data_IF_044226145824
#
_entry.id   IF_044226145824
#
_cell.length_a   1.000
_cell.length_b   1.000
_cell.length_c   1.000
_cell.angle_alpha   90.00
_cell.angle_beta   90.00
_cell.angle_gamma   90.00
#
_symmetry.space_group_name_H-M   'P 1'
#
loop_
_entity.id
_entity.type
_entity.pdbx_description
1 polymer ?
#
# COMPACT_ATOMS: atom_id res chain seq x y z
N UNK A 1 22.72 20.03 15.11
CA UNK A 1 22.44 20.47 13.86
C UNK A 1 21.60 20.66 13.06
N UNK A 2 20.24 21.09 13.52
CA UNK A 2 19.10 21.01 12.78
C UNK A 2 19.04 22.00 11.72
N UNK A 3 18.59 21.37 10.59
CA UNK A 3 18.08 22.65 9.49
C UNK A 3 16.37 22.25 8.75
N UNK A 4 15.58 23.28 10.06
CA UNK A 4 14.85 23.62 9.02
C UNK A 4 14.35 24.22 7.90
N UNK A 5 13.38 23.36 6.94
CA UNK A 5 13.50 23.63 5.27
C UNK A 5 11.89 24.54 5.72
N UNK A 6 12.00 25.50 5.11
CA UNK A 6 11.19 26.51 5.55
C UNK A 6 10.02 26.31 3.93
N UNK A 7 8.73 26.12 3.98
CA UNK A 7 7.69 25.57 3.07
C UNK A 7 7.14 27.24 2.58
N UNK A 8 7.64 27.18 1.59
CA UNK A 8 6.86 28.18 1.10
C UNK A 8 5.63 27.84 0.67
N UNK A 9 4.34 28.42 1.37
CA UNK A 9 2.89 28.30 1.05
C UNK A 9 2.12 29.49 0.82
N UNK A 10 2.53 30.42 -0.76
CA UNK A 10 1.62 31.17 -1.61
C UNK A 10 0.28 30.10 -1.84
N UNK A 11 -0.73 30.51 -0.22
CA UNK A 11 -2.04 30.68 -0.65
C UNK A 11 -2.50 31.91 -1.13
N UNK A 12 -2.91 32.10 -2.37
CA UNK A 12 -3.84 33.16 -2.80
C UNK A 12 -5.20 33.01 -2.87
N UNK A 13 -5.80 33.67 -2.09
CA UNK A 13 -7.03 33.63 -1.95
C UNK A 13 -7.79 34.76 -2.80
N UNK A 14 -8.68 34.34 -3.51
CA UNK A 14 -9.50 35.08 -4.32
C UNK A 14 -9.97 36.14 -3.78
N UNK A 15 -9.83 37.42 -4.24
CA UNK A 15 -11.05 38.64 -4.07
C UNK A 15 -12.51 38.43 -3.97
N UNK A 16 -12.97 39.06 -2.60
CA UNK A 16 -14.40 38.71 -3.20
C UNK A 16 -15.16 39.78 -4.14
N UNK A 17 -15.83 39.18 -5.39
CA UNK A 17 -16.51 40.17 -6.17
C UNK A 17 -17.70 40.87 -5.13
N UNK A 18 -17.31 42.34 -5.71
CA UNK A 18 -18.43 43.20 -5.21
C UNK A 18 -19.68 42.88 -5.45
N UNK A 19 -20.75 42.64 -4.59
CA UNK A 19 -22.25 42.14 -5.01
C UNK A 19 -23.67 43.39 -5.33
N UNK A 20 -22.83 44.51 -5.96
CA UNK A 20 -24.20 45.51 -6.64
C UNK A 20 -23.73 45.96 -7.37
N UNK A 21 -24.20 45.95 -9.08
CA UNK A 21 -24.33 46.62 -9.97
C UNK A 21 -25.36 47.55 -9.75
N UNK A 22 -25.70 48.86 -9.49
CA UNK A 22 -26.11 49.80 -9.60
C UNK A 22 -27.08 49.89 -10.87
N UNK A 23 -28.38 49.36 -10.88
CA UNK A 23 -29.40 49.42 -11.60
C UNK A 23 -29.93 50.14 -12.78
N UNK A 24 -30.70 50.05 -13.60
CA UNK A 24 -31.45 51.05 -14.07
C UNK A 24 -32.61 51.44 -13.39
N UNK A 25 -32.80 52.52 -12.78
CA UNK A 25 -34.24 53.46 -12.43
C UNK A 25 -34.97 53.21 -13.73
N UNK A 26 -35.58 52.20 -14.42
CA UNK A 26 -36.73 52.91 -14.61
C UNK A 26 -38.48 52.34 -14.67
N UNK A 27 -39.16 53.47 -15.04
CA UNK A 27 -40.16 53.91 -14.58
C UNK A 27 -40.90 53.38 -14.35
N UNK A 28 -41.89 53.38 -13.00
CA UNK A 28 -43.59 53.00 -12.83
C UNK A 28 -44.47 53.38 -14.08
N UNK A 29 -44.26 52.34 -14.84
CA UNK A 29 -45.63 52.38 -15.90
C UNK A 29 -46.85 52.02 -15.23
N UNK A 30 -47.77 52.95 -14.89
CA UNK A 30 -48.93 52.45 -14.73
C UNK A 30 -50.09 52.15 -15.80
N UNK A 31 -50.14 50.92 -16.20
CA UNK A 31 -50.60 50.23 -17.08
C UNK A 31 -51.87 49.41 -16.96
N UNK A 32 -52.70 49.21 -16.63
CA UNK A 32 -54.16 48.64 -16.81
C UNK A 32 -54.16 46.96 -16.50
N UNK A 33 -54.88 47.22 -15.24
CA UNK A 33 -55.72 45.75 -14.78
C UNK A 33 -56.53 45.53 -16.18
N UNK A 34 -55.76 44.46 -16.63
CA UNK A 34 -55.95 43.62 -17.64
C UNK A 34 -57.09 42.23 -16.70
N UNK A 35 -58.05 42.11 -16.32
CA UNK A 35 -58.52 41.25 -15.94
C UNK A 35 -57.96 39.75 -15.60
N UNK A 36 -58.39 38.78 -15.00
CA UNK A 36 -57.28 37.88 -14.15
C UNK A 36 -57.51 36.59 -15.68
N UNK A 37 -55.95 36.46 -15.97
CA UNK A 37 -55.73 35.77 -16.93
C UNK A 37 -55.93 34.28 -15.97
N UNK A 38 -57.32 33.65 -17.04
CA UNK A 38 -56.97 32.09 -16.33
C UNK A 38 -55.60 31.50 -16.30
N UNK A 39 -55.27 30.85 -14.80
CA UNK A 39 -54.21 30.32 -14.64
C UNK A 39 -53.76 29.11 -15.49
N UNK A 40 -52.99 28.56 -16.46
CA UNK A 40 -52.12 27.99 -17.51
C UNK A 40 -52.65 26.41 -16.85
N UNK A 41 -53.36 25.41 -17.48
CA UNK A 41 -53.39 24.14 -17.32
C UNK A 41 -52.02 23.50 -16.31
N UNK A 42 -52.09 23.50 -15.20
CA UNK A 42 -51.10 23.06 -14.30
C UNK A 42 -50.74 21.57 -14.65
N UNK A 43 -50.22 21.39 -15.84
CA UNK A 43 -49.62 19.97 -16.37
C UNK A 43 -48.45 19.80 -15.43
N UNK A 44 -47.63 20.91 -15.24
CA UNK A 44 -46.32 20.74 -14.36
C UNK A 44 -46.64 20.28 -13.23
N UNK A 45 -47.80 20.13 -12.24
CA UNK A 45 -47.55 19.82 -11.00
C UNK A 45 -47.77 18.01 -11.15
N UNK A 46 -48.18 17.56 -11.87
CA UNK A 46 -48.42 16.21 -12.11
C UNK A 46 -47.31 15.43 -12.56
N UNK A 47 -46.80 16.12 -13.60
CA UNK A 47 -45.51 15.51 -13.84
C UNK A 47 -44.32 15.35 -12.46
N UNK A 48 -44.17 17.03 -11.86
CA UNK A 48 -43.25 17.28 -10.33
C UNK A 48 -43.45 15.67 -9.42
N UNK A 49 -45.29 15.58 -9.04
CA UNK A 49 -45.70 14.58 -8.26
C UNK A 49 -45.22 13.27 -8.85
N UNK A 50 -45.39 12.48 -10.27
CA UNK A 50 -44.54 11.68 -10.48
C UNK A 50 -43.61 10.86 -10.37
N UNK A 51 -42.23 12.62 -10.51
CA UNK A 51 -41.19 12.19 -10.45
C UNK A 51 -40.46 12.22 -8.68
N UNK A 52 -41.61 13.05 -8.21
CA UNK A 52 -41.69 12.82 -6.62
C UNK A 52 -41.65 11.32 -5.93
N UNK A 53 -42.71 10.65 -6.50
CA UNK A 53 -43.07 9.05 -6.39
C UNK A 53 -42.05 7.94 -6.70
N UNK A 54 -41.59 8.50 -7.92
CA UNK A 54 -40.83 7.53 -8.45
C UNK A 54 -39.01 7.89 -7.83
N UNK A 55 -38.67 9.15 -7.23
CA UNK A 55 -37.36 9.29 -6.61
C UNK A 55 -37.88 8.50 -5.04
N UNK A 56 -38.36 8.70 -4.63
CA UNK A 56 -39.37 8.51 -3.31
C UNK A 56 -39.15 6.77 -3.61
N UNK A 57 -39.55 5.93 -4.22
CA UNK A 57 -39.57 4.40 -4.47
C UNK A 57 -37.79 3.76 -4.75
N UNK A 58 -37.17 4.26 -5.50
CA UNK A 58 -35.95 4.53 -6.03
C UNK A 58 -35.17 4.48 -4.92
N UNK A 59 -35.50 5.84 -3.79
CA UNK A 59 -34.99 5.87 -2.07
C UNK A 59 -35.10 4.36 -1.77
N UNK A 60 -36.52 4.06 -0.89
CA UNK A 60 -36.45 3.00 -0.63
C UNK A 60 -36.18 1.45 -1.07
N UNK A 61 -36.25 1.65 -2.27
CA UNK A 61 -35.74 0.44 -2.69
C UNK A 61 -34.29 0.26 -2.68
N UNK A 62 -33.29 1.27 -2.55
CA UNK A 62 -32.11 1.23 -2.13
C UNK A 62 -31.74 0.68 -0.63
N UNK A 63 -32.77 1.46 0.51
CA UNK A 63 -32.66 1.26 1.70
C UNK A 63 -32.97 -0.72 1.60
N UNK A 64 -33.66 -1.10 1.40
CA UNK A 64 -33.75 -2.54 1.15
C UNK A 64 -32.98 -3.03 1.21
N UNK A 65 -32.34 -2.98 -0.31
CA UNK A 65 -31.27 -3.66 -1.03
C UNK A 65 -29.76 -3.88 0.23
N UNK A 66 -29.44 -2.03 0.69
CA UNK A 66 -28.65 -2.12 1.94
C UNK A 66 -28.87 -2.78 2.78
N UNK A 67 -29.72 -3.24 2.85
CA UNK A 67 -30.16 -3.82 4.89
C UNK A 67 -30.02 -5.51 4.33
N UNK A 68 -30.37 -5.56 3.15
CA UNK A 68 -29.92 -7.36 2.76
C UNK A 68 -28.66 -7.81 2.82
N UNK A 69 -28.01 -6.67 2.10
CA UNK A 69 -26.78 -6.90 1.74
C UNK A 69 -25.84 -6.69 3.00
N UNK A 70 -26.26 -5.87 3.97
CA UNK A 70 -25.44 -6.37 5.69
C UNK A 70 -26.01 -7.52 6.54
N UNK A 71 -27.14 -7.92 6.24
CA UNK A 71 -27.33 -9.35 6.99
C UNK A 71 -26.23 -10.44 6.24
N UNK A 72 -26.20 -10.44 4.78
CA UNK A 72 -25.48 -11.20 4.32
C UNK A 72 -23.80 -11.30 5.10
N UNK A 73 -23.33 -9.74 4.63
CA UNK A 73 -22.14 -9.78 5.13
C UNK A 73 -21.88 -10.44 6.82
N UNK A 74 -22.76 -10.20 7.50
CA UNK A 74 -23.03 -10.45 9.12
C UNK A 74 -22.64 -12.06 9.16
N UNK A 75 -23.64 -12.55 8.33
CA UNK A 75 -23.73 -13.80 8.45
C UNK A 75 -21.86 -14.72 7.96
N UNK A 76 -21.69 -14.07 6.59
CA UNK A 76 -20.91 -14.30 6.39
C UNK A 76 -19.64 -14.01 7.49
N UNK A 77 -19.36 -12.89 8.09
CA UNK A 77 -18.41 -12.59 9.56
C UNK A 77 -18.49 -13.99 10.14
N UNK A 78 -19.65 -14.15 10.74
CA UNK A 78 -19.61 -14.87 11.80
C UNK A 78 -19.91 -16.80 10.82
N UNK A 79 -19.93 -16.96 9.91
CA UNK A 79 -19.21 -18.02 9.19
C UNK A 79 -17.93 -18.37 8.80
N UNK A 80 -17.28 -17.13 8.79
CA UNK A 80 -15.68 -17.34 8.64
C UNK A 80 -14.91 -17.59 9.69
N UNK A 81 -13.98 -18.67 9.50
CA UNK A 81 -13.35 -19.54 10.26
C UNK A 81 -12.66 -18.72 10.95
N UNK A 82 -12.29 -18.69 12.50
CA UNK A 82 -11.69 -17.91 13.28
C UNK A 82 -10.50 -17.67 12.68
N UNK A 83 -9.73 -16.40 12.52
CA UNK A 83 -8.49 -16.30 12.09
C UNK A 83 -7.49 -17.52 12.45
N UNK A 84 -7.27 -18.02 11.91
CA UNK A 84 -5.72 -18.75 12.51
C UNK A 84 -5.12 -18.35 13.22
N UNK A 85 -4.86 -18.27 14.31
CA UNK A 85 -3.33 -17.80 15.15
C UNK A 85 -2.11 -17.72 14.41
N UNK A 86 -2.20 -16.21 13.91
CA UNK A 86 -1.28 -15.71 12.86
C UNK A 86 0.40 -16.61 13.43
N UNK A 87 0.93 -16.78 12.56
CA UNK A 87 2.51 -17.39 13.31
C UNK A 87 3.24 -16.56 13.77
N UNK A 88 3.76 -16.74 14.92
CA UNK A 88 4.33 -15.87 15.87
C UNK A 88 5.97 -15.44 14.96
N UNK A 89 5.52 -13.81 14.46
CA UNK A 89 6.20 -13.18 13.93
C UNK A 89 7.00 -12.57 14.54
N UNK A 90 8.85 -12.59 14.42
CA UNK A 90 9.68 -11.88 15.77
C UNK A 90 9.64 -10.45 15.03
N UNK A 91 9.99 -10.34 13.65
CA UNK A 91 9.55 -9.14 12.64
C UNK A 91 8.84 -9.10 11.59
N UNK A 92 7.97 -8.41 11.14
CA UNK A 92 6.81 -8.55 9.76
C UNK A 92 7.62 -7.17 8.83
N UNK A 93 8.39 -7.39 7.77
CA UNK A 93 8.07 -6.28 6.70
C UNK A 93 9.59 -5.29 7.16
N UNK A 94 10.36 -5.42 7.74
CA UNK A 94 11.60 -5.24 8.53
C UNK A 94 12.58 -4.68 7.24
N UNK A 95 13.11 -3.37 7.12
CA UNK A 95 13.31 -2.86 5.76
C UNK A 95 14.81 -2.79 6.33
N UNK A 96 15.38 -3.55 5.60
CA UNK A 96 17.21 -2.91 5.53
C UNK A 96 17.67 -2.31 4.23
N UNK A 97 19.29 -1.60 4.57
CA UNK A 97 19.39 -1.01 3.49
C UNK A 97 20.84 -1.52 3.46
N UNK A 98 21.59 -2.15 2.30
CA UNK A 98 23.12 -2.18 2.07
C UNK A 98 23.53 -1.07 1.40
N UNK A 99 24.47 -0.68 1.97
CA UNK A 99 25.16 0.78 1.63
C UNK A 99 26.63 0.10 1.15
N UNK A 100 27.28 -0.85 0.07
CA UNK A 100 27.82 -1.01 -0.58
C UNK A 100 29.00 -0.65 -1.25
N UNK A 101 30.30 -0.53 -1.47
CA UNK A 101 30.69 0.29 -2.32
C UNK A 101 30.63 -0.80 -3.85
N UNK A 102 31.60 -0.53 -4.94
CA UNK A 102 31.55 -1.31 -6.18
C UNK A 102 32.88 -2.40 -5.58
N UNK A 103 32.73 -3.77 -5.95
CA UNK A 103 33.46 -4.41 -5.17
C UNK A 103 34.03 -4.78 -3.87
N UNK A 104 32.81 -4.41 -2.84
CA UNK A 104 33.11 -4.85 -1.74
C UNK A 104 32.04 -5.67 -1.65
N UNK A 105 32.27 -6.50 -0.33
CA UNK A 105 31.37 -7.20 0.26
C UNK A 105 30.47 -7.15 1.60
N UNK A 106 29.49 -6.94 1.63
CA UNK A 106 28.72 -6.93 3.50
C UNK A 106 28.26 -7.50 3.32
N UNK A 107 28.23 -8.32 4.84
CA UNK A 107 27.30 -9.41 6.06
C UNK A 107 25.67 -8.53 6.06
N UNK A 108 24.99 -9.29 6.33
CA UNK A 108 23.78 -8.93 6.96
C UNK A 108 23.11 -10.14 7.85
N UNK A 109 22.69 -9.58 9.19
CA UNK A 109 22.07 -10.80 10.20
C UNK A 109 20.86 -10.49 9.97
N UNK A 110 20.05 -11.89 10.40
CA UNK A 110 18.89 -11.87 9.99
C UNK A 110 18.41 -12.21 11.13
N UNK A 111 18.84 -12.70 12.18
CA UNK A 111 18.58 -13.05 13.79
C UNK A 111 18.33 -11.63 14.22
N UNK A 112 18.89 -10.39 14.15
CA UNK A 112 18.77 -9.28 14.44
C UNK A 112 19.05 -8.28 13.05
N UNK A 113 17.98 -7.79 12.37
CA UNK A 113 17.91 -7.34 11.09
C UNK A 113 18.85 -5.99 10.76
N UNK A 114 20.03 -6.56 10.54
CA UNK A 114 21.41 -5.59 10.96
C UNK A 114 22.26 -5.97 9.82
N UNK A 115 22.52 -4.90 9.12
CA UNK A 115 23.50 -4.72 7.95
C UNK A 115 25.13 -3.83 8.53
N UNK A 116 26.19 -4.44 7.88
CA UNK A 116 27.37 -4.38 8.12
C UNK A 116 28.04 -4.92 9.22
N UNK A 117 27.34 -6.39 9.36
CA UNK A 117 28.25 -6.81 10.50
C UNK A 117 29.06 -8.13 10.35
N UNK A 118 30.34 -7.92 11.44
CA UNK A 118 31.38 -9.55 10.96
C UNK A 118 31.27 -10.36 10.22
N UNK A 119 31.68 -11.21 9.85
CA UNK A 119 31.43 -12.31 8.97
C UNK A 119 30.63 -13.02 9.65
N UNK A 120 31.65 -13.55 10.67
CA UNK A 120 31.07 -14.58 11.15
C UNK A 120 29.53 -14.68 12.24
N UNK A 121 28.71 -13.31 12.03
CA UNK A 121 27.26 -13.04 12.70
C UNK A 121 26.83 -13.00 11.50
N UNK A 122 27.07 -13.11 10.31
CA UNK A 122 26.34 -12.80 8.76
C UNK A 122 25.94 -13.79 8.52
N UNK A 123 24.23 -13.63 8.42
CA UNK A 123 23.63 -15.02 7.42
C UNK A 123 23.59 -14.67 5.82
N UNK A 124 22.83 -13.34 5.24
CA UNK A 124 23.30 -13.40 4.18
C UNK A 124 25.08 -12.45 4.01
N UNK A 125 25.19 -12.81 3.02
CA UNK A 125 26.60 -12.37 1.94
C UNK A 125 26.20 -11.18 0.86
N UNK A 126 26.02 -9.91 0.58
CA UNK A 126 25.89 -9.52 0.08
C UNK A 126 27.05 -9.16 -0.70
N UNK A 127 27.33 -9.00 -2.08
CA UNK A 127 28.57 -8.62 -3.22
C UNK A 127 28.22 -7.67 -4.36
N UNK A 128 28.59 -6.72 -3.66
CA UNK A 128 28.81 -5.51 -5.10
C UNK A 128 29.17 -5.89 -6.07
N UNK A 129 29.01 -5.74 -7.39
CA UNK A 129 29.87 -5.90 -8.62
C UNK A 129 29.12 -5.00 -9.59
N UNK A 130 30.07 -3.70 -9.89
CA UNK A 130 29.82 -2.75 -10.72
C UNK A 130 29.95 -3.11 -11.79
N UNK A 131 30.42 -3.96 -12.30
CA UNK A 131 31.72 -4.14 -13.68
C UNK A 131 29.62 -4.48 -14.63
N UNK A 132 30.07 -3.80 -15.67
CA UNK A 132 28.85 -3.81 -16.90
C UNK A 132 28.57 -5.68 -16.71
N UNK A 133 26.99 -6.15 -16.85
CA UNK A 133 26.43 -7.04 -16.83
C UNK A 133 26.90 -8.10 -15.40
N UNK A 134 27.65 -7.89 -14.91
CA UNK A 134 27.65 -9.12 -13.55
C UNK A 134 26.62 -9.06 -12.43
N UNK A 135 26.70 -7.38 -12.23
CA UNK A 135 25.67 -6.75 -10.97
C UNK A 135 25.47 -6.96 -9.30
N UNK A 136 25.11 -7.32 -8.78
CA UNK A 136 25.65 -7.73 -7.07
C UNK A 136 25.04 -9.07 -7.22
N UNK A 137 25.69 -9.64 -6.22
CA UNK A 137 24.80 -11.33 -5.49
C UNK A 137 24.87 -11.33 -4.56
N UNK A 138 23.59 -12.68 -4.14
CA UNK A 138 23.81 -12.16 -2.92
C UNK A 138 24.20 -13.98 -2.52
N UNK A 139 24.63 -14.60 -1.30
CA UNK A 139 24.90 -15.77 -1.27
C UNK A 139 24.76 -15.98 0.21
N UNK A 140 24.57 -17.23 0.88
CA UNK A 140 24.14 -17.65 2.35
C UNK A 140 25.74 -16.68 2.85
N UNK A 141 25.54 -16.20 4.18
CA UNK A 141 26.87 -15.97 4.84
C UNK A 141 27.25 -17.44 5.62
N UNK A 142 27.98 -17.27 6.80
CA UNK A 142 28.30 -18.25 7.75
C UNK A 142 27.24 -18.59 8.78
N UNK A 143 26.66 -17.55 9.28
CA UNK A 143 25.37 -17.76 10.55
C UNK A 143 24.07 -18.26 9.64
N UNK A 144 23.83 -18.74 8.56
CA UNK A 144 22.91 -18.96 7.48
C UNK A 144 22.70 -20.98 7.71
N UNK A 145 22.17 -21.97 8.43
CA UNK A 145 22.22 -22.52 8.42
C UNK A 145 21.51 -23.85 6.81
N UNK A 146 20.95 -22.71 6.50
CA UNK A 146 19.77 -23.10 4.89
C UNK A 146 19.80 -22.15 4.50
N UNK A 147 19.54 -22.35 2.64
CA UNK A 147 18.88 -21.31 2.76
C UNK A 147 18.10 -22.19 1.21
N UNK A 148 17.26 -21.04 0.47
CA UNK A 148 16.91 -21.47 -0.97
C UNK A 148 15.78 -20.33 -1.76
N UNK A 149 15.15 -20.66 -2.70
CA UNK A 149 14.05 -19.50 -3.66
C UNK A 149 13.03 -20.65 -3.64
N UNK A 150 12.00 -19.58 -3.04
CA UNK A 150 10.33 -20.14 -3.08
C UNK A 150 9.78 -19.78 -4.27
N UNK A 151 8.86 -20.85 -4.74
CA UNK A 151 8.33 -20.45 -5.52
C UNK A 151 7.76 -19.19 -6.09
N UNK A 152 6.77 -18.42 -5.07
CA UNK A 152 6.45 -17.10 -4.63
C UNK A 152 6.98 -16.04 -3.77
N UNK A 153 6.78 -15.12 -4.26
CA UNK A 153 7.10 -13.89 -3.48
C UNK A 153 6.44 -13.70 -1.98
N UNK A 154 4.90 -14.23 -2.05
CA UNK A 154 4.04 -14.61 -1.18
C UNK A 154 4.41 -15.68 0.06
N UNK A 155 5.13 -16.09 0.28
CA UNK A 155 5.67 -17.58 0.67
C UNK A 155 5.91 -17.05 1.89
N UNK A 156 4.63 -18.15 2.96
CA UNK A 156 4.78 -18.01 4.25
C UNK A 156 6.04 -19.12 4.85
N UNK A 157 5.83 -19.14 5.92
CA UNK A 157 6.95 -19.95 7.11
C UNK A 157 6.89 -21.39 6.18
N UNK A 158 5.99 -22.23 6.00
CA UNK A 158 6.17 -23.78 5.93
C UNK A 158 6.50 -23.68 4.58
N UNK A 159 6.67 -22.83 3.72
CA UNK A 159 7.05 -22.83 2.03
C UNK A 159 8.37 -22.19 2.01
N UNK A 160 8.63 -21.14 3.01
CA UNK A 160 9.90 -21.09 3.30
C UNK A 160 10.56 -22.23 3.70
N UNK A 161 10.42 -23.05 4.87
CA UNK A 161 10.70 -23.92 5.08
C UNK A 161 11.43 -25.10 4.07
N UNK A 162 10.55 -25.52 3.73
CA UNK A 162 10.34 -26.58 2.63
C UNK A 162 11.30 -25.70 1.25
N UNK A 163 11.69 -24.63 1.08
CA UNK A 163 12.11 -24.27 -0.35
C UNK A 163 13.81 -23.71 0.60
N UNK A 164 13.86 -23.66 1.80
CA UNK A 164 15.41 -23.46 2.82
C UNK A 164 16.19 -25.04 2.87
N UNK A 165 15.48 -26.14 2.51
CA UNK A 165 16.33 -27.32 2.32
C UNK A 165 17.30 -27.75 1.08
N UNK A 166 17.09 -27.07 -0.14
CA UNK A 166 17.87 -27.04 -1.25
C UNK A 166 18.97 -26.62 -1.40
N UNK A 167 19.90 -26.12 -0.46
CA UNK A 167 20.94 -25.76 -0.09
C UNK A 167 21.58 -24.58 -1.18
N UNK A 168 22.51 -23.91 -0.20
CA UNK A 168 23.15 -22.49 -0.68
C UNK A 168 23.67 -21.99 -1.90
N UNK A 169 23.10 -21.40 -2.92
CA UNK A 169 23.32 -21.11 -4.29
C UNK A 169 23.60 -19.23 -4.17
N UNK A 170 24.64 -18.96 -4.65
CA UNK A 170 24.89 -17.76 -5.07
C UNK A 170 24.16 -17.26 -6.25
N UNK A 171 23.02 -16.32 -5.95
CA UNK A 171 22.06 -15.99 -6.95
C UNK A 171 22.05 -14.38 -7.11
N UNK A 172 21.86 -14.27 -8.40
CA UNK A 172 22.21 -12.69 -9.02
C UNK A 172 20.99 -11.49 -7.78
N UNK A 173 21.41 -10.04 -7.35
CA UNK A 173 20.59 -10.10 -6.15
C UNK A 173 19.68 -8.91 -7.29
N UNK A 174 18.62 -8.82 -7.74
CA UNK A 174 17.72 -8.86 -8.65
C UNK A 174 15.83 -7.84 -7.41
N UNK A 175 15.60 -6.85 -8.33
CA UNK A 175 14.20 -6.44 -7.53
C UNK A 175 13.47 -7.72 -7.77
N UNK A 176 12.54 -7.84 -6.76
CA UNK A 176 11.44 -8.92 -6.75
C UNK A 176 12.04 -10.56 -5.98
N UNK A 177 13.80 -10.63 -6.12
CA UNK A 177 13.95 -11.51 -5.72
C UNK A 177 13.64 -12.12 -3.88
N UNK A 178 12.92 -13.56 -3.91
CA UNK A 178 13.00 -13.45 -2.70
C UNK A 178 13.79 -14.63 -2.00
N UNK A 179 14.25 -14.62 -0.76
CA UNK A 179 15.01 -15.86 -0.52
C UNK A 179 14.68 -16.19 0.98
N UNK A 180 14.24 -17.47 1.26
CA UNK A 180 14.40 -18.07 2.63
C UNK A 180 15.67 -19.12 2.80
N UNK A 181 16.04 -18.17 4.13
CA UNK A 181 17.50 -18.39 5.18
C UNK A 181 17.15 -18.97 6.19
N UNK A 182 17.30 -20.16 6.44
CA UNK A 182 17.45 -20.77 7.73
C UNK A 182 18.67 -20.35 8.80
N UNK A 183 18.08 -19.47 9.54
CA UNK A 183 19.39 -19.10 10.66
C UNK A 183 19.10 -19.20 12.21
N UNK A 184 20.39 -19.62 12.82
CA UNK A 184 19.62 -20.35 14.03
C UNK A 184 18.52 -21.14 14.18
N UNK A 185 17.36 -20.16 15.28
CA UNK A 185 16.16 -20.91 15.56
C UNK A 185 15.28 -20.20 15.00
N UNK A 186 15.43 -19.47 13.45
CA UNK A 186 14.67 -18.91 12.96
C UNK A 186 14.46 -19.20 11.55
N UNK A 187 13.56 -19.08 10.95
CA UNK A 187 13.22 -19.02 9.33
C UNK A 187 12.99 -17.38 8.72
N UNK A 188 14.08 -16.96 7.97
CA UNK A 188 13.35 -15.57 7.39
C UNK A 188 13.50 -15.86 6.15
N UNK A 189 12.46 -14.89 5.30
CA UNK A 189 12.15 -14.46 4.08
C UNK A 189 12.52 -13.00 3.64
N UNK A 190 13.77 -13.29 3.08
CA UNK A 190 14.46 -11.82 2.65
C UNK A 190 14.20 -11.50 1.21
N UNK A 191 13.08 -10.21 0.97
CA UNK A 191 13.00 -9.77 -0.28
C UNK A 191 14.05 -8.57 -0.76
N UNK A 192 14.47 -8.75 -1.74
CA UNK A 192 15.13 -7.71 -2.82
C UNK A 192 14.34 -6.81 -3.26
N UNK A 193 13.88 -5.53 -2.60
CA UNK A 193 12.91 -4.49 -2.79
C UNK A 193 13.72 -3.47 -4.18
N UNK A 194 14.86 -3.31 -4.07
CA UNK A 194 15.46 -2.26 -4.80
C UNK A 194 17.25 -2.58 -5.09
N UNK A 195 17.64 -2.44 -6.13
CA UNK A 195 18.78 -2.31 -6.40
C UNK A 195 19.38 -1.35 -7.38
N UNK A 196 20.31 -0.55 -6.34
CA UNK A 196 20.80 0.51 -7.09
C UNK A 196 22.06 0.61 -8.10
N UNK A 197 22.55 1.16 -8.82
CA UNK A 197 23.75 1.27 -10.18
C UNK A 197 24.90 1.19 -9.25
N UNK A 198 24.70 2.23 -7.72
CA UNK A 198 25.96 2.21 -7.20
C UNK A 198 26.67 0.76 -5.99
N UNK A 199 25.59 -0.22 -6.25
CA UNK A 199 26.30 -0.97 -5.92
C UNK A 199 25.40 -1.28 -4.04
N UNK A 200 24.19 -0.84 -4.03
CA UNK A 200 23.27 -0.16 -2.96
C UNK A 200 22.01 -1.50 -3.22
N UNK A 201 21.45 -1.83 -2.05
CA UNK A 201 20.05 -2.70 -2.05
C UNK A 201 18.83 -2.57 -1.23
N UNK A 202 18.09 -2.50 -1.29
CA UNK A 202 17.32 -2.72 0.10
C UNK A 202 16.30 -3.81 -0.08
N UNK A 203 16.52 -4.42 0.77
CA UNK A 203 16.00 -5.58 1.13
C UNK A 203 14.60 -5.82 2.46
N UNK A 204 13.73 -6.41 1.97
CA UNK A 204 12.49 -6.69 3.12
C UNK A 204 12.62 -7.91 3.69
N UNK A 205 12.92 -8.03 5.00
CA UNK A 205 12.66 -9.18 6.08
C UNK A 205 11.65 -9.50 6.55
N UNK A 206 11.06 -11.00 6.72
CA UNK A 206 10.34 -10.95 7.79
C UNK A 206 11.28 -12.73 7.89
N UNK A 207 10.34 -12.70 9.54
CA UNK A 207 11.18 -13.90 10.21
C UNK A 207 9.85 -14.47 11.24
N UNK A 208 10.24 -15.34 11.26
CA UNK A 208 9.44 -16.86 11.99
C UNK A 208 10.04 -17.54 13.39
N UNK A 209 9.48 -17.45 14.38
CA UNK A 209 10.47 -19.10 14.87
C UNK A 209 9.97 -19.92 14.40
N UNK A 210 11.04 -21.06 14.18
CA UNK A 210 10.93 -22.47 14.12
C UNK A 210 11.23 -22.97 15.36
N UNK A 211 10.34 -23.86 15.73
CA UNK A 211 10.42 -24.98 17.17
C UNK A 211 10.97 -26.32 16.61
#
# INVERSE_FOLDING_TARGET
MSVFRAANSTTAWPAPADPYEDGPTERLASADSDGPAEPPPRRGVVFAVLLAMLALLASAGSVLIAWRALGRAEEAFHRAPAPAAAPLTTYADERLRIQAGCGTTTFVDLDEPRVDVPAAAGDLRYQSWCEKGAGPRLALGPGAAAGGRPKSADTGKDGCAAASALGATTVPAKKGLVLCVRTGARMVRAEVTDVGTDGTASLRATSWAVR
#
